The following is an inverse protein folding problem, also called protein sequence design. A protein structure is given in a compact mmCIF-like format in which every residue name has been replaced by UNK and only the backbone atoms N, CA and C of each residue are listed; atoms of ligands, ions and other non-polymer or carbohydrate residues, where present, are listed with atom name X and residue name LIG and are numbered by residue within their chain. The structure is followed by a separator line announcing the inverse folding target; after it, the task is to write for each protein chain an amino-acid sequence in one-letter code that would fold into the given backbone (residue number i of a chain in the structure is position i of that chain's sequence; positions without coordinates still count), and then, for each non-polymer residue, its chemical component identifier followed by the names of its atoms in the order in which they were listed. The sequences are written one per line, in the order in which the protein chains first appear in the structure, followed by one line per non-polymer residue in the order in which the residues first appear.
data_IF_508816432355
#
_entry.id   IF_508816432355
#
_cell.length_a   1.000
_cell.length_b   1.000
_cell.length_c   1.000
_cell.angle_alpha   90.00
_cell.angle_beta   90.00
_cell.angle_gamma   90.00
#
_symmetry.space_group_name_H-M   'P 1'
#
loop_
_entity.id
_entity.type
_entity.pdbx_description
1 polymer ?
#
# COMPACT_ATOMS: atom_id res chain seq x y z
N UNK A 1 -26.58 -10.83 27.63
CA UNK A 1 -25.31 -10.06 28.60
C UNK A 1 -24.39 -10.56 26.94
N UNK A 2 -24.58 -11.17 26.16
CA UNK A 2 -23.26 -11.62 25.11
C UNK A 2 -23.50 -10.41 24.10
N UNK A 3 -24.66 -10.15 23.98
CA UNK A 3 -25.21 -8.96 22.18
C UNK A 3 -24.01 -7.65 22.29
N UNK A 4 -23.56 -7.16 23.70
CA UNK A 4 -23.40 -6.17 23.69
C UNK A 4 -21.05 -6.76 23.55
N UNK A 5 -21.18 -7.46 23.98
CA UNK A 5 -19.59 -7.80 23.46
C UNK A 5 -19.45 -7.77 21.67
N UNK A 6 -20.21 -8.71 21.29
CA UNK A 6 -19.65 -8.58 19.87
C UNK A 6 -20.47 -7.16 19.06
N UNK A 7 -21.11 -6.13 19.55
CA UNK A 7 -21.28 -4.90 18.95
C UNK A 7 -20.28 -4.07 19.12
N UNK A 8 -19.68 -4.66 20.51
CA UNK A 8 -18.26 -3.34 20.61
C UNK A 8 -17.37 -4.23 19.83
N UNK A 9 -17.32 -4.74 19.66
CA UNK A 9 -16.04 -6.10 18.68
C UNK A 9 -16.11 -5.33 17.11
N UNK A 10 -17.28 -5.26 17.02
CA UNK A 10 -17.93 -4.69 15.38
C UNK A 10 -17.75 -2.88 15.16
N UNK A 11 -17.63 -2.18 17.01
CA UNK A 11 -17.72 -0.70 16.61
C UNK A 11 -15.98 -0.86 16.70
N UNK A 12 -15.28 -1.42 15.43
CA UNK A 12 -14.02 -0.64 14.85
C UNK A 12 -14.17 0.64 14.78
N UNK A 13 -13.88 1.64 15.58
CA UNK A 13 -13.85 3.44 15.70
C UNK A 13 -13.99 3.88 14.16
N UNK A 14 -14.82 4.58 14.05
CA UNK A 14 -14.35 5.06 11.73
C UNK A 14 -13.01 5.70 12.25
N UNK A 15 -12.61 6.13 13.21
CA UNK A 15 -10.95 6.72 13.72
C UNK A 15 -10.11 5.85 13.39
N UNK A 16 -9.99 4.28 13.50
CA UNK A 16 -9.17 3.35 13.67
C UNK A 16 -9.16 2.85 12.51
N UNK A 17 -10.68 2.91 11.13
CA UNK A 17 -10.55 2.68 10.18
C UNK A 17 -9.35 3.42 9.14
N UNK A 18 -10.12 4.84 9.63
CA UNK A 18 -9.50 5.98 8.54
C UNK A 18 -8.10 6.18 9.18
N UNK A 19 -7.23 5.96 10.54
CA UNK A 19 -5.90 6.03 10.77
C UNK A 19 -5.43 4.88 9.54
N UNK A 20 -6.19 3.49 9.65
CA UNK A 20 -5.55 2.44 8.72
C UNK A 20 -5.39 2.78 7.34
N UNK A 21 -6.22 3.21 6.69
CA UNK A 21 -6.46 4.08 5.78
C UNK A 21 -5.18 5.14 5.99
N UNK A 22 -5.26 5.99 6.27
CA UNK A 22 -4.50 7.04 5.90
C UNK A 22 -2.91 6.25 5.58
N UNK A 23 -2.63 5.48 7.04
CA UNK A 23 -0.70 4.78 6.91
C UNK A 23 -1.27 3.92 6.24
N UNK A 24 -1.76 2.87 5.34
CA UNK A 24 -2.15 2.39 4.27
C UNK A 24 -1.40 3.38 2.87
N UNK A 25 -1.89 4.48 2.97
CA UNK A 25 -2.04 4.98 1.68
C UNK A 25 -0.20 5.50 1.87
N UNK A 26 0.01 6.01 2.89
CA UNK A 26 1.57 6.67 3.18
C UNK A 26 2.48 5.41 3.25
N UNK A 27 2.27 4.47 3.70
CA UNK A 27 3.13 3.09 4.03
C UNK A 27 3.37 2.70 1.98
N UNK A 28 2.39 2.70 1.13
CA UNK A 28 2.51 2.29 -0.16
C UNK A 28 3.79 3.62 -0.63
N UNK A 29 3.45 5.26 -0.38
CA UNK A 29 3.75 5.97 -1.07
C UNK A 29 5.22 5.95 -0.59
N UNK A 30 5.62 5.36 0.46
CA UNK A 30 6.97 5.00 1.30
C UNK A 30 8.02 4.01 0.97
N UNK A 31 7.06 2.97 0.55
CA UNK A 31 7.41 1.97 -0.09
C UNK A 31 8.06 2.26 -1.60
N UNK A 32 7.12 2.71 -2.51
CA UNK A 32 7.65 3.13 -3.73
C UNK A 32 8.81 3.83 -3.98
N UNK A 33 8.69 5.02 -2.94
CA UNK A 33 10.09 5.80 -3.17
C UNK A 33 10.78 5.01 -2.84
N UNK A 34 11.56 4.01 -1.32
CA UNK A 34 12.48 3.18 -1.16
C UNK A 34 12.77 2.64 -2.22
N UNK A 35 11.58 1.96 -2.70
CA UNK A 35 12.03 0.59 -3.90
C UNK A 35 12.69 1.80 -5.16
N UNK A 36 12.13 3.03 -5.61
CA UNK A 36 13.24 3.65 -6.53
C UNK A 36 14.48 4.13 -6.67
N UNK A 37 14.78 3.96 -5.08
CA UNK A 37 16.04 4.88 -4.43
C UNK A 37 16.97 3.51 -4.57
N UNK A 38 16.43 2.44 -4.28
CA UNK A 38 17.17 1.08 -4.13
C UNK A 38 17.36 0.73 -5.63
N UNK A 39 16.42 0.83 -6.74
CA UNK A 39 16.40 0.61 -8.27
C UNK A 39 17.57 1.19 -8.67
N UNK A 40 17.77 2.78 -8.53
CA UNK A 40 18.57 3.59 -9.06
C UNK A 40 19.95 3.16 -8.32
N UNK A 41 20.09 3.08 -7.10
CA UNK A 41 21.40 2.32 -5.88
C UNK A 41 21.94 0.82 -7.29
N UNK A 42 21.49 0.32 -7.06
CA UNK A 42 21.69 -0.93 -7.41
C UNK A 42 22.21 -0.55 -9.00
N UNK A 43 21.39 0.45 -9.86
CA UNK A 43 21.82 0.42 -11.06
C UNK A 43 23.19 1.20 -11.16
N UNK A 44 23.41 2.47 -10.55
CA UNK A 44 23.92 3.23 -10.73
C UNK A 44 26.04 2.86 -9.64
N UNK A 45 25.43 1.83 -8.77
CA UNK A 45 26.75 1.76 -7.87
C UNK A 45 27.05 -0.22 -8.29
N UNK A 46 26.27 -0.63 -8.65
CA UNK A 46 26.57 -2.29 -8.84
C UNK A 46 26.44 -2.22 -10.35
N UNK A 47 26.13 -1.68 -11.33
CA UNK A 47 25.59 -1.70 -12.54
C UNK A 47 24.50 -3.09 -13.24
N UNK A 48 24.28 -3.17 -11.74
CA UNK A 48 23.08 -4.15 -12.22
C UNK A 48 21.69 -3.95 -11.94
N UNK A 49 21.06 -4.21 -13.11
CA UNK A 49 19.70 -3.91 -13.25
C UNK A 49 18.90 -5.41 -12.69
N UNK A 50 18.71 -5.34 -11.56
CA UNK A 50 17.91 -6.52 -11.90
C UNK A 50 16.47 -6.20 -11.76
N UNK A 51 15.62 -7.38 -12.53
CA UNK A 51 14.47 -7.74 -13.39
C UNK A 51 13.52 -7.70 -11.90
N UNK A 52 13.86 -8.43 -11.05
CA UNK A 52 12.98 -8.98 -10.01
C UNK A 52 12.26 -7.33 -9.44
N UNK A 53 13.52 -6.41 -9.30
CA UNK A 53 12.98 -5.02 -8.50
C UNK A 53 11.99 -4.26 -9.01
N UNK A 54 12.38 -4.48 -10.60
CA UNK A 54 11.31 -3.67 -11.44
C UNK A 54 10.08 -4.57 -11.77
N UNK A 55 9.85 -5.70 -11.35
CA UNK A 55 8.42 -6.32 -11.54
C UNK A 55 8.03 -6.40 -10.19
N UNK A 56 8.37 -5.56 -9.37
CA UNK A 56 7.84 -5.55 -7.91
C UNK A 56 7.69 -4.52 -7.67
N UNK A 57 8.31 -3.16 -8.45
CA UNK A 57 7.76 -1.93 -8.45
C UNK A 57 6.85 -1.85 -9.49
N UNK A 58 6.56 -2.45 -10.25
CA UNK A 58 5.38 -2.51 -11.75
C UNK A 58 4.36 -3.08 -10.44
N UNK A 59 4.11 -4.57 -10.13
CA UNK A 59 3.12 -4.97 -9.53
C UNK A 59 2.67 -3.70 -8.72
N UNK A 60 3.33 -2.81 -7.85
CA UNK A 60 3.00 -2.23 -6.75
C UNK A 60 1.84 -0.74 -7.30
N UNK A 61 2.59 -0.34 -8.83
CA UNK A 61 2.06 0.89 -9.23
C UNK A 61 0.33 -0.07 -9.92
N UNK A 62 0.73 -0.69 -10.44
CA UNK A 62 -0.38 -1.58 -11.06
C UNK A 62 -1.62 -2.19 -10.17
N UNK A 63 -1.51 -2.71 -8.65
CA UNK A 63 -2.34 -2.84 -8.02
C UNK A 63 -2.53 -1.35 -7.70
N UNK A 64 -1.79 -0.27 -7.12
CA UNK A 64 -2.66 0.99 -6.65
C UNK A 64 -3.47 1.61 -7.70
N UNK A 65 -3.02 1.58 -9.19
CA UNK A 65 -3.97 2.05 -9.88
C UNK A 65 -5.37 1.17 -10.24
N UNK A 66 -5.18 -0.14 -10.29
CA UNK A 66 -6.47 -1.08 -10.02
C UNK A 66 -7.25 -1.00 -9.13
N UNK A 67 -6.75 -0.46 -7.84
CA UNK A 67 -7.57 0.04 -6.68
C UNK A 67 -8.34 1.40 -6.97
N UNK A 68 -7.56 2.36 -7.36
CA UNK A 68 -7.87 3.58 -7.45
C UNK A 68 -9.30 3.30 -8.80
N UNK A 69 -8.63 2.70 -9.92
CA UNK A 69 -9.62 2.81 -11.02
C UNK A 69 -11.02 2.00 -10.25
N UNK A 70 -10.94 1.00 -9.61
CA UNK A 70 -11.84 0.69 -8.86
C UNK A 70 -12.91 1.11 -7.50
N UNK A 71 -12.11 2.05 -7.17
CA UNK A 71 -12.92 2.79 -6.06
C UNK A 71 -13.80 4.21 -7.20
N UNK A 72 -12.78 4.21 -8.20
CA UNK A 72 -13.84 5.43 -8.87
C UNK A 72 -14.56 4.77 -9.53
N UNK A 73 -14.82 3.90 -10.29
CA UNK A 73 -16.18 2.81 -10.58
C UNK A 73 -17.16 2.42 -9.45
N UNK A 74 -16.91 2.30 -8.29
CA UNK A 74 -17.86 2.17 -7.27
C UNK A 74 -18.54 3.43 -6.43
N UNK A 75 -17.69 4.12 -6.46
CA UNK A 75 -18.02 5.50 -5.74
C UNK A 75 -18.32 6.47 -6.70
#
# INVERSE_FOLDING_TARGET
MLNNLFSKWFIVDERFIMHRYISTRWAVVVGVVLMAIWVNYEFIVNDTLRIDLLVILFAMLVTKVAVMIFYRLTH
#
